data_IF_110550098757
#
_entry.id   IF_110550098757
#
_cell.length_a   1.000
_cell.length_b   1.000
_cell.length_c   1.000
_cell.angle_alpha   90.00
_cell.angle_beta   90.00
_cell.angle_gamma   90.00
#
_symmetry.space_group_name_H-M   'P 1'
#
loop_
_entity.id
_entity.type
_entity.pdbx_description
1 polymer ?
#
# COMPACT_ATOMS: atom_id res chain seq x y z
N UNK A 1 -2.40 19.30 38.77
CA UNK A 1 -2.08 18.14 37.76
C UNK A 1 -3.14 17.94 36.91
N UNK A 2 -3.15 18.59 36.00
CA UNK A 2 -4.59 18.85 34.92
C UNK A 2 -5.04 17.36 34.51
N UNK A 3 -6.07 16.70 34.56
CA UNK A 3 -6.03 15.83 33.70
C UNK A 3 -6.73 16.11 32.33
N UNK A 4 -5.59 15.81 31.72
CA UNK A 4 -5.97 16.37 30.10
C UNK A 4 -6.68 15.56 29.46
N UNK A 5 -7.82 15.86 28.98
CA UNK A 5 -9.04 15.16 28.28
C UNK A 5 -8.67 14.46 27.71
N UNK A 6 -9.04 12.84 27.09
CA UNK A 6 -8.68 12.03 26.70
C UNK A 6 -8.44 12.63 25.32
N UNK A 7 -7.74 12.10 24.09
CA UNK A 7 -7.60 13.03 22.87
C UNK A 7 -8.83 12.93 22.04
N UNK A 8 -9.40 13.46 21.20
CA UNK A 8 -10.68 13.22 20.66
C UNK A 8 -10.54 11.85 20.17
N UNK A 9 -11.92 10.42 20.47
CA UNK A 9 -11.56 9.46 19.85
C UNK A 9 -12.12 9.29 18.91
N UNK A 10 -11.39 8.35 17.68
CA UNK A 10 -11.40 8.26 16.39
C UNK A 10 -12.71 7.76 16.07
N UNK A 11 -13.63 7.65 17.06
CA UNK A 11 -14.60 7.02 16.75
C UNK A 11 -15.62 7.69 16.24
N UNK A 12 -16.45 8.79 16.75
CA UNK A 12 -17.27 9.84 16.14
C UNK A 12 -16.79 9.65 14.06
N UNK A 13 -15.23 10.29 14.09
CA UNK A 13 -15.19 10.50 12.56
C UNK A 13 -14.91 9.23 12.15
N UNK A 14 -15.09 8.49 12.67
CA UNK A 14 -14.47 7.07 11.87
C UNK A 14 -16.32 6.53 11.65
N UNK A 15 -17.44 6.81 12.09
CA UNK A 15 -19.07 6.44 11.96
C UNK A 15 -18.75 7.56 10.83
N UNK A 16 -18.74 8.68 10.39
CA UNK A 16 -18.94 9.69 9.18
C UNK A 16 -18.22 8.75 8.11
N UNK A 17 -16.97 8.65 8.19
CA UNK A 17 -16.43 8.01 7.33
C UNK A 17 -17.12 6.60 6.82
N UNK A 18 -17.29 6.13 7.50
CA UNK A 18 -18.18 4.88 6.91
C UNK A 18 -19.61 5.04 6.64
N UNK A 19 -19.80 5.73 6.97
CA UNK A 19 -21.79 6.33 6.25
C UNK A 19 -21.40 7.17 5.35
N UNK A 20 -20.43 7.53 5.00
CA UNK A 20 -20.19 8.70 3.51
C UNK A 20 -19.66 7.17 2.91
N UNK A 21 -18.48 6.49 2.94
CA UNK A 21 -18.33 5.44 2.13
C UNK A 21 -19.48 4.38 1.65
N UNK A 22 -20.35 4.48 2.65
CA UNK A 22 -21.46 3.08 2.35
C UNK A 22 -22.17 3.92 1.43
N UNK A 23 -22.97 5.52 1.64
CA UNK A 23 -23.37 6.30 0.91
C UNK A 23 -23.03 6.49 -0.59
N UNK A 24 -21.64 6.38 -0.81
CA UNK A 24 -20.83 6.78 -2.12
C UNK A 24 -19.98 5.86 -2.34
N UNK A 25 -20.29 4.61 -3.05
CA UNK A 25 -19.49 3.95 -3.53
C UNK A 25 -18.43 3.94 -4.38
N UNK A 26 -17.17 3.26 -4.52
CA UNK A 26 -16.12 3.42 -5.17
C UNK A 26 -16.87 2.96 -6.62
N UNK A 27 -16.59 4.02 -7.65
CA UNK A 27 -16.94 3.07 -9.00
C UNK A 27 -16.02 2.10 -9.47
N UNK A 28 -16.53 1.17 -10.24
CA UNK A 28 -15.68 0.12 -10.97
C UNK A 28 -15.15 0.19 -12.02
N UNK A 29 -13.89 -0.14 -11.76
CA UNK A 29 -12.78 -0.40 -12.78
C UNK A 29 -12.60 -1.29 -13.83
N UNK A 30 -13.30 -1.22 -14.88
CA UNK A 30 -13.11 -2.25 -16.09
C UNK A 30 -11.48 -2.80 -16.07
N UNK A 31 -11.55 -4.34 -16.49
CA UNK A 31 -9.83 -4.73 -16.61
C UNK A 31 -9.36 -4.12 -17.68
N UNK A 32 -7.95 -3.46 -17.88
CA UNK A 32 -7.20 -3.78 -18.77
C UNK A 32 -7.41 -4.30 -19.82
N UNK A 33 -7.24 -4.19 -21.20
CA UNK A 33 -7.21 -5.28 -22.09
C UNK A 33 -6.66 -6.49 -21.97
N UNK A 34 -5.42 -6.20 -21.58
CA UNK A 34 -4.09 -7.01 -21.54
C UNK A 34 -3.97 -7.73 -20.29
N UNK A 35 -5.14 -7.42 -19.51
CA UNK A 35 -4.59 -7.97 -18.06
C UNK A 35 -5.94 -8.17 -17.49
N UNK A 36 -6.10 -9.99 -17.22
CA UNK A 36 -7.82 -10.32 -16.52
C UNK A 36 -7.49 -10.72 -15.25
N UNK A 37 -6.50 -10.77 -14.88
CA UNK A 37 -6.76 -10.92 -13.21
C UNK A 37 -6.91 -9.93 -12.58
N UNK A 38 -8.08 -10.12 -11.08
CA UNK A 38 -8.68 -9.32 -10.67
C UNK A 38 -8.35 -9.79 -8.72
N UNK A 39 -8.04 -9.36 -7.95
CA UNK A 39 -7.60 -9.51 -6.49
C UNK A 39 -8.59 -8.33 -6.07
N UNK A 40 -8.54 -9.25 -4.54
CA UNK A 40 -9.69 -8.46 -3.64
C UNK A 40 -8.91 -8.59 -2.16
N UNK A 41 -9.33 -7.53 -1.47
CA UNK A 41 -8.63 -7.22 -0.32
C UNK A 41 -9.52 -6.78 1.01
N UNK A 42 -9.69 -7.66 2.09
CA UNK A 42 -11.09 -6.99 2.93
C UNK A 42 -9.86 -6.21 3.44
N UNK A 43 -10.34 -4.50 4.36
CA UNK A 43 -9.78 -3.76 5.04
C UNK A 43 -11.21 -4.24 6.45
N UNK A 44 -10.79 -4.94 7.50
CA UNK A 44 -11.56 -5.49 8.30
C UNK A 44 -11.36 -4.83 10.16
N UNK A 45 -12.17 -3.48 10.24
CA UNK A 45 -12.21 -2.44 11.32
C UNK A 45 -12.85 -3.11 12.47
N UNK A 46 -12.42 -2.88 14.39
CA UNK A 46 -13.28 -2.80 14.91
C UNK A 46 -13.18 -2.27 15.84
N UNK A 47 -13.74 -2.15 17.10
CA UNK A 47 -13.35 -0.33 17.91
C UNK A 47 -13.17 -1.97 19.16
N UNK A 48 -12.20 -1.26 19.60
CA UNK A 48 -11.60 -1.93 20.88
C UNK A 48 -12.55 -1.47 21.86
N UNK A 49 -13.12 -1.44 23.08
CA UNK A 49 -13.15 -1.05 24.48
C UNK A 49 -11.92 -0.33 25.15
N UNK A 50 -12.51 0.18 26.11
CA UNK A 50 -11.12 0.81 26.89
C UNK A 50 -11.80 0.26 28.23
N UNK A 51 -10.65 0.53 29.21
CA UNK A 51 -10.85 0.10 30.34
C UNK A 51 -11.80 0.54 31.35
N UNK A 52 -12.14 1.83 31.24
CA UNK A 52 -13.36 2.87 31.67
C UNK A 52 -14.67 2.15 31.24
N UNK A 53 -15.24 1.70 29.97
CA UNK A 53 -15.99 1.69 29.04
C UNK A 53 -16.09 0.02 28.66
N UNK A 54 -16.09 -0.68 29.71
CA UNK A 54 -16.10 -2.28 28.93
C UNK A 54 -17.70 -2.61 29.05
N UNK A 55 -18.22 -3.06 28.09
CA UNK A 55 -19.67 -3.39 27.73
C UNK A 55 -19.81 -4.53 29.00
N UNK A 56 -20.45 -4.41 29.75
CA UNK A 56 -21.78 -5.25 30.42
C UNK A 56 -22.44 -6.38 29.61
N UNK A 57 -23.22 -6.12 28.80
CA UNK A 57 -23.99 -6.91 27.58
C UNK A 57 -24.54 -5.78 26.37
N UNK A 58 -23.25 -6.53 25.40
CA UNK A 58 -22.86 -5.81 24.54
C UNK A 58 -24.62 -5.93 23.31
N UNK A 59 -24.81 -4.97 22.74
CA UNK A 59 -25.82 -5.65 21.69
C UNK A 59 -25.28 -5.79 20.56
N UNK A 60 -25.50 -6.34 19.78
CA UNK A 60 -25.19 -6.41 18.07
C UNK A 60 -26.67 -5.99 17.70
N UNK A 61 -26.35 -5.05 16.36
CA UNK A 61 -27.59 -4.18 15.65
C UNK A 61 -28.23 -5.31 15.26
N UNK A 62 -29.52 -5.12 15.10
CA UNK A 62 -30.43 -5.70 14.46
C UNK A 62 -29.96 -5.94 13.03
N UNK A 63 -29.40 -7.52 12.49
CA UNK A 63 -29.12 -7.31 10.99
C UNK A 63 -29.94 -7.39 10.25
N UNK A 64 -31.25 -7.47 10.49
CA UNK A 64 -32.33 -6.74 9.53
C UNK A 64 -32.27 -5.40 8.91
N UNK A 65 -32.34 -4.65 9.67
CA UNK A 65 -31.77 -3.19 9.56
C UNK A 65 -30.62 -2.97 8.24
N UNK A 66 -31.55 -1.81 7.72
CA UNK A 66 -30.20 -0.72 7.18
C UNK A 66 -28.82 -0.62 7.13
N UNK A 67 -27.78 -0.88 7.02
CA UNK A 67 -26.60 -0.44 6.88
C UNK A 67 -26.29 0.95 7.81
N UNK A 68 -27.11 2.00 7.09
CA UNK A 68 -26.97 3.33 8.29
C UNK A 68 -27.34 3.61 9.13
N UNK A 69 -28.59 2.80 9.71
CA UNK A 69 -28.94 2.51 10.94
C UNK A 69 -27.96 1.18 11.80
N UNK A 70 -27.69 0.31 10.99
CA UNK A 70 -26.53 -0.47 12.09
C UNK A 70 -25.43 0.20 12.47
N UNK A 71 -24.91 1.34 11.61
CA UNK A 71 -23.56 1.83 11.82
C UNK A 71 -24.29 2.87 13.17
N UNK A 72 -25.11 3.50 12.63
CA UNK A 72 -25.50 4.74 13.94
C UNK A 72 -26.00 3.75 15.38
N UNK A 73 -26.50 2.65 15.25
CA UNK A 73 -26.70 2.37 16.61
C UNK A 73 -25.43 1.26 16.91
N UNK A 74 -24.73 1.09 16.49
CA UNK A 74 -23.38 0.47 17.13
C UNK A 74 -22.54 1.48 17.47
N UNK A 75 -22.34 2.67 16.70
CA UNK A 75 -21.42 4.10 17.24
C UNK A 75 -22.51 4.84 18.47
N UNK A 76 -23.65 4.61 18.59
CA UNK A 76 -24.23 5.05 19.70
C UNK A 76 -24.10 4.67 21.33
N UNK A 77 -23.39 3.17 21.05
CA UNK A 77 -23.43 2.50 22.34
C UNK A 77 -22.01 3.41 22.60
N UNK A 78 -21.99 3.32 24.14
CA UNK A 78 -21.00 3.83 25.39
C UNK A 78 -19.66 3.34 24.89
N UNK A 79 -19.31 2.40 24.83
CA UNK A 79 -18.04 1.67 25.38
C UNK A 79 -17.71 1.98 23.67
N UNK A 80 -18.27 1.82 22.10
CA UNK A 80 -17.75 2.44 20.61
C UNK A 80 -17.60 3.46 20.60
N UNK A 81 -18.14 4.48 21.32
CA UNK A 81 -17.89 6.08 21.73
C UNK A 81 -16.58 6.45 22.23
N UNK A 82 -16.24 6.26 22.73
CA UNK A 82 -14.71 5.91 24.12
C UNK A 82 -13.99 5.15 23.55
N UNK A 83 -14.28 4.15 22.37
CA UNK A 83 -12.95 2.61 22.17
C UNK A 83 -12.49 3.13 21.13
N UNK A 84 -11.21 2.49 20.48
CA UNK A 84 -9.91 2.63 19.91
C UNK A 84 -10.02 2.00 18.85
N UNK A 85 -10.11 2.38 17.56
CA UNK A 85 -11.31 1.72 16.28
C UNK A 85 -9.42 1.17 15.55
N UNK A 86 -9.28 -0.29 15.39
CA UNK A 86 -8.32 -0.66 14.88
C UNK A 86 -8.63 -1.54 13.71
N UNK A 87 -7.30 -1.81 12.85
CA UNK A 87 -7.73 -2.62 11.51
C UNK A 87 -7.21 -4.05 11.83
N UNK A 88 -7.32 -4.61 11.54
CA UNK A 88 -6.59 -6.22 11.12
C UNK A 88 -5.62 -6.45 10.27
N UNK A 89 -4.49 -6.92 10.47
CA UNK A 89 -3.53 -7.06 9.25
C UNK A 89 -2.81 -8.69 9.73
N UNK A 90 -2.51 -9.36 8.09
CA UNK A 90 -1.79 -10.37 8.22
C UNK A 90 -0.23 -10.04 7.76
N UNK A 91 0.52 -10.93 8.62
CA UNK A 91 1.97 -11.04 7.94
C UNK A 91 2.06 -12.68 7.17
N UNK A 92 2.29 -12.51 6.19
CA UNK A 92 2.32 -13.36 5.20
C UNK A 92 3.37 -14.53 5.41
N UNK A 93 3.11 -15.56 5.53
CA UNK A 93 3.94 -16.78 5.87
C UNK A 93 5.05 -16.77 4.71
N UNK A 94 6.62 -17.41 5.63
CA UNK A 94 7.73 -17.00 4.63
C UNK A 94 7.59 -18.48 3.44
N UNK A 95 7.91 -18.32 2.34
CA UNK A 95 7.70 -19.16 1.24
C UNK A 95 9.11 -18.98 0.30
N UNK A 96 9.60 -20.10 0.46
CA UNK A 96 11.17 -20.21 -1.09
C UNK A 96 10.31 -19.69 -1.92
N UNK A 97 11.11 -18.71 -2.52
CA UNK A 97 11.13 -18.01 -3.76
C UNK A 97 9.60 -16.62 -4.14
N UNK A 98 8.95 -16.93 -2.68
CA UNK A 98 7.75 -15.98 -2.74
C UNK A 98 8.62 -14.61 -2.41
N UNK A 99 8.68 -13.30 -3.27
CA UNK A 99 8.86 -12.21 -3.56
C UNK A 99 8.20 -11.52 -2.32
N UNK A 100 7.02 -11.58 -1.77
CA UNK A 100 6.23 -10.76 -0.76
C UNK A 100 6.48 -11.70 0.81
N UNK A 101 7.13 -12.60 1.16
CA UNK A 101 7.97 -13.09 2.14
C UNK A 101 7.24 -12.69 3.22
N UNK A 102 6.42 -12.48 4.37
CA UNK A 102 6.69 -11.87 5.67
C UNK A 102 6.00 -10.34 5.58
N UNK A 103 5.77 -10.07 4.27
CA UNK A 103 4.94 -8.87 4.04
C UNK A 103 3.75 -8.70 4.87
N UNK A 104 3.46 -7.05 5.68
CA UNK A 104 2.25 -6.99 5.78
C UNK A 104 1.27 -7.02 4.78
N UNK A 105 0.12 -7.35 4.98
CA UNK A 105 -1.46 -7.26 3.80
C UNK A 105 -2.27 -7.38 4.66
N UNK A 106 -3.70 -6.48 4.15
CA UNK A 106 -4.52 -7.27 4.03
C UNK A 106 -5.01 -8.63 4.06
N UNK A 107 -6.25 -9.42 4.64
CA UNK A 107 -6.98 -10.77 4.46
C UNK A 107 -6.79 -10.15 2.63
N UNK A 108 -6.75 -11.55 1.87
CA UNK A 108 -7.38 -11.17 0.55
C UNK A 108 -6.32 -12.12 -0.44
N UNK A 109 -6.75 -12.19 -1.63
CA UNK A 109 -6.15 -13.18 -3.09
C UNK A 109 -6.83 -12.96 -3.86
N UNK A 110 -6.89 -13.62 -4.79
CA UNK A 110 -7.48 -13.36 -6.30
C UNK A 110 -8.57 -13.95 -6.72
N UNK A 111 -9.32 -13.52 -7.46
CA UNK A 111 -10.90 -13.74 -8.01
C UNK A 111 -10.42 -14.65 -8.59
N UNK A 112 -11.22 -16.16 -8.17
CA UNK A 112 -11.73 -16.90 -8.57
C UNK A 112 -12.92 -17.31 -9.81
N UNK A 113 -12.90 -18.01 -10.57
CA UNK A 113 -14.26 -18.26 -11.90
C UNK A 113 -15.21 -18.28 -11.03
N UNK A 114 -15.26 -19.14 -10.13
CA UNK A 114 -16.39 -19.42 -9.09
C UNK A 114 -17.25 -18.44 -8.37
N UNK A 115 -16.45 -17.21 -7.54
CA UNK A 115 -16.73 -16.09 -6.79
C UNK A 115 -17.95 -15.26 -7.85
N UNK A 116 -18.74 -15.00 -7.01
CA UNK A 116 -20.03 -14.07 -7.51
C UNK A 116 -19.38 -13.06 -8.45
N UNK A 117 -18.35 -12.08 -7.33
CA UNK A 117 -18.59 -10.86 -7.58
C UNK A 117 -16.83 -10.71 -6.80
N UNK A 118 -15.82 -8.93 -7.14
CA UNK A 118 -14.74 -8.70 -6.12
C UNK A 118 -15.13 -8.93 -4.89
N UNK A 119 -16.41 -8.62 -4.10
CA UNK A 119 -16.75 -8.47 -2.69
C UNK A 119 -16.59 -10.31 -2.25
N UNK A 120 -17.36 -10.86 -2.96
CA UNK A 120 -17.35 -12.59 -2.31
C UNK A 120 -15.70 -13.01 -2.63
N UNK A 121 -15.16 -12.76 -3.40
CA UNK A 121 -13.67 -12.84 -3.41
C UNK A 121 -13.09 -12.44 -2.03
N UNK A 122 -12.94 -11.20 -1.46
CA UNK A 122 -12.62 -10.83 -0.22
C UNK A 122 -13.31 -11.98 0.92
N UNK A 123 -14.07 -12.11 1.03
CA UNK A 123 -14.76 -12.69 2.40
C UNK A 123 -14.71 -14.28 1.94
N UNK A 124 -14.30 -14.54 0.66
CA UNK A 124 -13.74 -16.02 0.84
C UNK A 124 -12.16 -16.34 1.33
N UNK A 125 -11.63 -15.26 1.13
CA UNK A 125 -9.96 -15.00 1.12
C UNK A 125 -9.68 -14.62 2.87
N UNK A 126 -11.00 -14.00 2.95
CA UNK A 126 -10.55 -13.87 4.75
C UNK A 126 -10.77 -15.04 5.48
N UNK A 127 -11.82 -15.94 4.74
CA UNK A 127 -12.25 -17.42 5.26
C UNK A 127 -11.19 -18.19 5.49
N UNK A 128 -10.39 -18.16 3.90
CA UNK A 128 -9.24 -19.30 4.14
C UNK A 128 -8.18 -19.05 4.70
N UNK A 129 -7.55 -17.70 4.85
CA UNK A 129 -6.35 -17.20 5.25
C UNK A 129 -6.78 -17.22 7.03
N UNK A 130 -7.28 -16.64 7.28
CA UNK A 130 -7.73 -16.27 8.60
C UNK A 130 -8.80 -16.66 9.32
N UNK A 131 -9.70 -17.89 8.81
CA UNK A 131 -10.52 -18.23 9.36
C UNK A 131 -11.77 -17.24 9.76
N UNK A 132 -11.83 -16.03 9.05
CA UNK A 132 -12.75 -14.77 9.69
C UNK A 132 -14.33 -14.86 8.41
N UNK A 133 -15.55 -15.58 8.79
CA UNK A 133 -16.60 -15.11 8.14
C UNK A 133 -17.31 -14.30 8.38
N UNK A 134 -17.24 -12.94 7.27
CA UNK A 134 -17.40 -12.05 7.41
C UNK A 134 -19.10 -11.94 6.60
N UNK A 135 -19.65 -12.60 6.37
CA UNK A 135 -21.42 -13.00 6.15
C UNK A 135 -22.15 -13.03 7.26
N UNK A 136 -21.04 -13.08 8.63
CA UNK A 136 -22.17 -13.08 10.19
C UNK A 136 -23.05 -11.13 10.40
N UNK A 137 -23.58 -11.88 11.33
CA UNK A 137 -24.78 -10.84 11.84
C UNK A 137 -24.24 -9.86 12.62
N UNK A 138 -23.00 -10.38 13.03
CA UNK A 138 -21.92 -9.29 13.69
C UNK A 138 -20.71 -9.02 12.62
N UNK A 139 -20.94 -8.81 11.36
CA UNK A 139 -20.39 -7.75 10.48
C UNK A 139 -20.95 -7.13 9.40
N UNK A 140 -20.15 -5.53 9.55
CA UNK A 140 -21.32 -5.09 8.41
C UNK A 140 -20.24 -4.48 7.33
N UNK A 141 -20.65 -5.11 6.16
CA UNK A 141 -20.22 -5.08 5.06
C UNK A 141 -20.72 -3.11 4.72
N UNK A 142 -19.29 -2.52 4.38
CA UNK A 142 -19.86 -1.11 4.41
C UNK A 142 -19.72 -0.39 3.12
N UNK A 143 -18.32 -1.22 2.40
CA UNK A 143 -18.83 -0.55 1.06
C UNK A 143 -17.00 -0.94 0.56
N UNK A 144 -17.00 -0.21 -0.43
CA UNK A 144 -15.46 -0.27 -1.33
C UNK A 144 -14.91 0.73 -1.03
N UNK A 145 -13.33 0.90 -1.62
CA UNK A 145 -12.15 2.09 -1.59
C UNK A 145 -12.26 1.90 -3.06
N UNK A 146 -11.56 2.99 -3.37
CA UNK A 146 -11.32 2.89 -4.92
C UNK A 146 -9.82 1.57 -5.25
N UNK A 147 -10.94 1.09 -6.61
CA UNK A 147 -10.23 -0.08 -7.66
C UNK A 147 -9.12 0.76 -7.92
N UNK A 148 -8.14 -0.34 -8.41
CA UNK A 148 -6.50 -0.13 -8.67
C UNK A 148 -5.76 -0.37 -9.73
N UNK A 149 -5.57 -0.06 -10.74
CA UNK A 149 -5.01 -1.09 -11.45
C UNK A 149 -3.51 -0.86 -11.02
N UNK A 150 -2.88 -2.36 -10.89
CA UNK A 150 -1.52 -2.62 -10.55
C UNK A 150 -0.82 -2.70 -11.32
N UNK A 151 0.48 -2.18 -11.46
CA UNK A 151 1.04 -2.16 -12.64
C UNK A 151 2.56 -2.81 -12.08
N UNK A 152 3.36 -3.52 -13.20
CA UNK A 152 4.62 -4.00 -13.29
C UNK A 152 5.51 -3.00 -12.13
N UNK A 153 6.66 -3.33 -11.55
CA UNK A 153 7.67 -2.31 -10.26
C UNK A 153 7.75 -1.33 -11.37
N UNK A 154 8.09 -1.18 -12.50
CA UNK A 154 8.11 0.15 -13.60
C UNK A 154 7.08 0.68 -14.49
N UNK A 155 5.77 0.27 -13.56
CA UNK A 155 4.66 0.83 -14.94
C UNK A 155 4.46 0.58 -16.12
N UNK A 156 4.97 -0.80 -16.69
CA UNK A 156 4.86 -0.42 -18.25
C UNK A 156 4.30 -1.33 -18.21
N UNK A 157 3.38 -2.71 -17.72
CA UNK A 157 2.73 -3.43 -18.15
C UNK A 157 1.32 -3.87 -16.87
N UNK A 158 0.21 -3.58 -17.06
CA UNK A 158 -0.93 -3.76 -16.29
C UNK A 158 -0.79 -5.60 -16.26
N UNK A 159 -0.81 -5.43 -13.98
CA UNK A 159 -0.81 -6.80 -14.03
C UNK A 159 -1.93 -7.43 -13.07
N UNK A 160 -2.92 -6.70 -12.19
CA UNK A 160 -4.25 -6.93 -11.85
C UNK A 160 -4.98 -5.66 -11.63
N UNK A 161 -6.07 -5.75 -11.15
CA UNK A 161 -6.91 -4.61 -10.60
C UNK A 161 -7.30 -5.56 -9.36
N UNK A 162 -7.26 -4.57 -8.52
CA UNK A 162 -6.89 -4.55 -7.13
C UNK A 162 -8.21 -3.67 -6.71
N UNK A 163 -9.17 -4.75 -5.67
CA UNK A 163 -10.43 -4.24 -5.15
C UNK A 163 -10.58 -4.50 -3.30
N UNK A 164 -10.06 -3.17 -3.29
CA UNK A 164 -10.33 -2.98 -1.76
C UNK A 164 -11.65 -3.02 -1.06
N UNK A 165 -12.15 -4.03 -0.26
CA UNK A 165 -13.63 -3.65 0.56
C UNK A 165 -13.28 -3.52 1.97
N UNK A 166 -14.61 -3.19 2.70
CA UNK A 166 -14.54 -2.59 3.88
C UNK A 166 -15.59 -3.31 4.63
N UNK A 167 -15.43 -3.90 5.91
CA UNK A 167 -15.71 -4.56 6.64
C UNK A 167 -15.83 -4.25 8.28
N UNK A 168 -16.79 -3.66 8.72
CA UNK A 168 -16.90 -3.19 10.45
C UNK A 168 -17.28 -4.72 11.13
N UNK A 169 -16.33 -5.46 12.26
CA UNK A 169 -17.04 -6.32 12.94
C UNK A 169 -17.65 -5.15 14.38
N UNK A 170 -18.89 -5.83 14.23
CA UNK A 170 -19.68 -5.11 15.89
C UNK A 170 -19.32 -5.55 16.95
N UNK A 171 -18.51 -6.99 17.16
CA UNK A 171 -18.29 -7.04 18.36
C UNK A 171 -17.68 -6.66 19.26
N UNK A 172 -17.54 -6.81 20.65
CA UNK A 172 -16.51 -6.23 21.62
C UNK A 172 -15.42 -7.04 21.67
N UNK A 173 -15.04 -8.11 21.36
CA UNK A 173 -14.13 -9.16 21.57
C UNK A 173 -13.57 -9.15 20.64
N UNK A 174 -12.47 -10.17 20.48
CA UNK A 174 -11.62 -9.86 19.79
C UNK A 174 -12.11 -11.59 18.98
N UNK A 175 -12.15 -11.24 17.68
CA UNK A 175 -13.55 -13.13 17.23
C UNK A 175 -11.58 -13.94 17.16
N UNK A 176 -12.43 -15.05 17.40
CA UNK A 176 -11.39 -16.87 17.50
C UNK A 176 -10.70 -16.70 16.27
N UNK A 177 -9.18 -16.32 15.31
CA UNK A 177 -8.74 -16.51 14.23
C UNK A 177 -8.43 -17.71 13.65
N UNK A 178 -8.67 -18.62 12.67
CA UNK A 178 -7.82 -19.99 12.58
C UNK A 178 -7.30 -19.44 10.93
N UNK A 179 -5.65 -19.10 11.52
CA UNK A 179 -5.04 -19.16 10.85
C UNK A 179 -4.20 -20.06 9.77
N UNK A 180 -4.67 -20.08 8.10
CA UNK A 180 -3.40 -21.29 7.74
C UNK A 180 -1.80 -20.59 7.68
N UNK A 181 -1.24 -21.91 8.21
CA UNK A 181 0.06 -21.88 8.18
C UNK A 181 0.64 -22.05 7.03
N UNK A 182 0.58 -21.98 6.42
CA UNK A 182 1.02 -22.14 4.38
C UNK A 182 0.74 -20.41 4.10
N UNK A 183 0.16 -19.84 4.84
CA UNK A 183 0.04 -18.20 3.95
C UNK A 183 -0.25 -17.33 4.73
N UNK A 184 -0.37 -17.38 6.54
CA UNK A 184 -0.15 -16.33 7.41
C UNK A 184 0.86 -17.18 8.49
N UNK A 185 1.49 -16.09 8.61
CA UNK A 185 2.29 -16.37 9.58
C UNK A 185 1.72 -15.61 11.01
N UNK A 186 1.15 -14.27 11.40
CA UNK A 186 0.54 -13.59 12.00
C UNK A 186 -0.08 -13.09 11.98
N UNK A 187 -1.48 -12.72 12.35
CA UNK A 187 -2.63 -11.41 12.54
C UNK A 187 -2.19 -10.46 13.59
N UNK A 188 -2.76 -9.01 12.97
CA UNK A 188 -1.88 -7.57 14.00
C UNK A 188 -2.96 -7.07 13.97
N UNK A 189 -3.73 -6.72 15.02
CA UNK A 189 -4.55 -5.60 15.39
C UNK A 189 -3.70 -4.32 15.61
N UNK A 190 -4.25 -3.42 14.64
CA UNK A 190 -3.11 -1.74 14.77
C UNK A 190 -5.01 -0.79 14.72
N UNK A 191 -4.25 -0.31 15.91
CA UNK A 191 -4.65 0.99 16.29
C UNK A 191 -4.57 2.02 15.54
N UNK A 192 -5.98 2.59 15.01
CA UNK A 192 -5.83 3.80 13.50
C UNK A 192 -5.18 4.84 13.67
N UNK A 193 -5.18 5.14 14.98
CA UNK A 193 -4.51 6.28 15.57
C UNK A 193 -2.73 6.22 15.74
N UNK A 194 -2.40 4.92 15.20
CA UNK A 194 -1.24 4.48 15.15
C UNK A 194 -0.53 4.48 13.80
N UNK A 195 -1.74 3.83 12.78
CA UNK A 195 -1.09 4.65 11.30
C UNK A 195 -1.29 6.06 11.12
N UNK A 196 -2.08 6.69 11.95
CA UNK A 196 -2.08 8.45 11.75
C UNK A 196 -1.07 9.03 12.11
N UNK A 197 -0.17 8.43 12.87
CA UNK A 197 0.98 9.16 13.67
C UNK A 197 2.03 9.24 12.99
N UNK A 198 2.64 10.43 12.88
CA UNK A 198 3.43 10.89 11.76
C UNK A 198 5.11 10.02 12.92
N UNK A 199 5.24 10.14 13.83
CA UNK A 199 6.23 9.25 14.68
C UNK A 199 6.55 8.05 14.15
N UNK A 200 5.26 7.10 13.70
CA UNK A 200 5.39 6.26 13.14
C UNK A 200 5.90 6.36 11.71
N UNK A 201 6.22 7.09 10.98
CA UNK A 201 6.62 7.33 9.48
C UNK A 201 7.98 6.96 9.29
N UNK A 202 8.16 5.68 8.55
CA UNK A 202 9.90 5.36 8.42
C UNK A 202 9.73 5.07 6.81
N UNK A 203 10.71 4.26 6.62
CA UNK A 203 10.61 4.02 5.46
C UNK A 203 11.60 2.62 5.06
N UNK A 204 11.01 1.38 3.61
CA UNK A 204 11.54 0.34 4.10
C UNK A 204 12.75 0.12 2.65
N UNK A 205 13.57 -0.91 3.36
CA UNK A 205 14.59 -0.76 2.17
C UNK A 205 14.71 -1.82 1.15
N UNK A 206 14.99 -1.54 -0.04
CA UNK A 206 14.67 -2.94 -0.75
C UNK A 206 15.14 -2.87 -2.10
N UNK A 207 16.19 -4.06 -2.11
CA UNK A 207 16.96 -4.45 -3.04
C UNK A 207 16.40 -4.51 -4.42
N UNK A 208 16.61 -3.40 -5.06
CA UNK A 208 16.23 -3.51 -6.33
C UNK A 208 17.12 -4.68 -7.33
N UNK A 209 18.35 -5.21 -7.48
CA UNK A 209 18.93 -5.81 -8.25
C UNK A 209 18.93 -7.07 -8.56
N UNK A 210 17.85 -7.87 -7.48
CA UNK A 210 17.02 -8.96 -7.84
C UNK A 210 16.29 -8.51 -9.12
N UNK A 211 15.52 -7.21 -9.13
CA UNK A 211 15.14 -7.51 -10.38
C UNK A 211 15.54 -6.70 -11.89
N UNK A 212 16.63 -6.07 -11.60
CA UNK A 212 17.46 -6.09 -12.90
C UNK A 212 18.31 -7.31 -12.91
N UNK A 213 18.80 -7.85 -12.36
CA UNK A 213 19.30 -9.30 -12.50
C UNK A 213 18.84 -10.50 -12.99
N UNK A 214 17.37 -10.61 -13.75
CA UNK A 214 17.01 -11.56 -13.88
C UNK A 214 17.07 -11.83 -15.45
N UNK A 215 18.58 -10.82 -15.76
CA UNK A 215 18.94 -11.73 -17.33
C UNK A 215 20.63 -11.65 -17.58
N UNK A 216 21.57 -12.01 -16.19
CA UNK A 216 22.55 -11.66 -16.20
C UNK A 216 23.33 -12.45 -14.56
N UNK A 217 24.41 -12.76 -14.71
CA UNK A 217 24.21 -13.67 -13.60
C UNK A 217 24.87 -13.14 -12.34
N UNK A 218 25.30 -13.91 -11.28
CA UNK A 218 25.84 -13.61 -9.86
C UNK A 218 26.44 -11.83 -9.94
N UNK A 219 27.45 -12.25 -10.68
CA UNK A 219 28.63 -10.98 -10.20
C UNK A 219 27.91 -9.72 -11.18
N UNK A 220 27.05 -9.55 -12.20
CA UNK A 220 26.01 -8.41 -12.56
C UNK A 220 25.00 -7.86 -11.55
N UNK A 221 24.42 -8.83 -10.57
CA UNK A 221 23.77 -8.82 -9.84
C UNK A 221 24.41 -8.10 -8.61
N UNK A 222 25.60 -8.15 -8.04
CA UNK A 222 26.63 -7.56 -6.94
C UNK A 222 27.24 -6.41 -7.70
N UNK A 223 27.50 -6.35 -9.37
CA UNK A 223 27.90 -4.99 -9.55
C UNK A 223 26.86 -4.08 -9.49
N UNK A 224 25.47 -4.23 -9.80
CA UNK A 224 24.25 -3.59 -10.01
C UNK A 224 23.76 -3.23 -8.12
N UNK A 225 24.13 -4.06 -7.28
CA UNK A 225 23.75 -3.55 -5.86
C UNK A 225 24.79 -2.67 -5.73
N UNK A 226 25.72 -2.78 -5.68
CA UNK A 226 27.29 -2.08 -5.15
C UNK A 226 27.14 -0.51 -5.63
N UNK A 227 26.79 -0.37 -7.12
CA UNK A 227 26.44 0.78 -7.67
C UNK A 227 25.33 1.55 -7.30
N UNK A 228 23.86 1.01 -7.36
CA UNK A 228 22.81 1.65 -6.98
C UNK A 228 22.31 1.61 -5.41
N UNK A 229 22.78 0.81 -4.77
CA UNK A 229 22.27 0.81 -3.18
C UNK A 229 21.15 0.07 -3.37
N UNK A 230 19.86 0.21 -2.25
CA UNK A 230 18.73 0.15 -1.77
C UNK A 230 17.71 1.05 -2.39
N UNK A 231 16.64 0.94 -2.77
CA UNK A 231 15.93 1.74 -3.26
C UNK A 231 14.68 1.92 -1.66
N UNK A 232 14.28 3.02 -1.07
CA UNK A 232 13.84 3.30 0.27
C UNK A 232 12.34 3.77 -0.47
N UNK A 233 11.08 2.93 0.59
CA UNK A 233 10.06 2.97 -0.28
C UNK A 233 9.04 3.76 1.02
N UNK A 234 8.25 4.70 1.43
CA UNK A 234 7.57 4.59 2.34
C UNK A 234 6.90 3.99 3.01
N UNK A 235 7.02 3.63 4.28
CA UNK A 235 6.62 2.78 5.22
C UNK A 235 5.69 3.14 6.88
N UNK A 236 5.22 2.47 7.48
CA UNK A 236 4.69 2.80 8.32
C UNK A 236 5.12 1.25 9.27
N UNK A 237 5.91 1.98 10.90
CA UNK A 237 5.98 1.30 11.85
C UNK A 237 4.82 0.68 12.36
N UNK A 238 4.19 -0.52 12.72
CA UNK A 238 3.04 -0.90 13.43
C UNK A 238 3.57 -1.71 14.43
N UNK A 239 2.51 -0.89 15.54
CA UNK A 239 2.57 -1.25 16.99
C UNK A 239 1.22 -1.62 17.20
N UNK A 240 1.14 -3.21 17.20
CA UNK A 240 -0.03 -4.33 17.38
C UNK A 240 -0.46 -3.85 19.17
N UNK A 241 -1.97 -3.61 19.08
CA UNK A 241 -2.77 -3.92 20.54
C UNK A 241 -3.01 -5.42 21.06
N UNK A 242 -3.22 -6.01 19.60
CA UNK A 242 -3.04 -7.47 19.64
C UNK A 242 -2.35 -8.28 18.73
N UNK A 243 -2.02 -9.23 18.94
CA UNK A 243 -1.04 -10.19 17.88
C UNK A 243 -1.71 -12.02 18.39
N UNK A 244 -2.04 -12.53 16.99
CA UNK A 244 -2.23 -13.90 17.01
C UNK A 244 -1.26 -14.37 16.44
N UNK A 245 -0.37 -15.46 16.57
CA UNK A 245 0.55 -16.49 16.00
C UNK A 245 0.58 -17.55 15.68
N UNK A 246 0.40 -17.59 14.52
CA UNK A 246 0.32 -19.71 13.72
C UNK A 246 1.50 -20.07 14.28
N UNK A 247 1.77 -21.02 15.09
CA UNK A 247 2.96 -21.96 15.74
C UNK A 247 3.37 -22.95 15.30
N UNK A 248 2.60 -23.59 14.06
CA UNK A 248 2.94 -24.29 13.71
C UNK A 248 4.02 -23.77 12.24
N UNK A 249 3.82 -22.20 12.28
CA UNK A 249 5.21 -21.83 10.73
C UNK A 249 6.17 -22.38 11.24
N UNK A 250 6.95 -23.01 10.33
CA UNK A 250 8.61 -23.11 10.38
C UNK A 250 9.52 -21.88 10.74
N UNK A 251 10.37 -21.92 11.80
CA UNK A 251 11.53 -21.00 12.33
C UNK A 251 10.45 -19.96 13.36
N UNK A 252 9.21 -20.21 13.90
CA UNK A 252 8.93 -19.44 15.17
C UNK A 252 9.36 -19.93 15.94
N UNK A 253 9.53 -21.02 16.35
CA UNK A 253 10.11 -21.41 17.81
C UNK A 253 11.67 -22.02 17.47
N UNK A 254 12.25 -21.29 18.11
CA UNK A 254 13.93 -21.23 17.81
C UNK A 254 14.39 -22.80 18.80
N UNK A 255 14.41 -23.79 17.18
CA UNK A 255 14.76 -25.38 17.20
C UNK A 255 16.26 -24.69 18.00
N UNK A 256 16.47 -25.62 18.81
CA UNK A 256 18.06 -25.00 19.81
C UNK A 256 19.23 -26.01 18.85
N UNK A 257 19.40 -26.00 17.77
CA UNK A 257 20.08 -26.69 16.79
C UNK A 257 20.14 -26.29 15.86
N UNK A 258 21.12 -25.43 14.92
CA UNK A 258 21.99 -25.12 14.63
C UNK A 258 22.87 -24.51 14.05
N UNK A 259 24.23 -23.68 14.69
CA UNK A 259 24.41 -22.27 14.02
C UNK A 259 25.00 -22.87 12.58
N UNK A 260 24.47 -21.87 12.05
CA UNK A 260 25.24 -21.58 10.40
C UNK A 260 26.49 -21.50 10.20
N UNK A 261 26.61 -22.83 9.17
CA UNK A 261 28.29 -22.47 8.86
C UNK A 261 28.51 -21.26 8.68
N UNK A 262 29.88 -20.98 8.69
CA UNK A 262 30.16 -19.65 8.27
C UNK A 262 30.07 -19.41 6.38
N UNK A 263 29.97 -20.38 5.95
CA UNK A 263 29.92 -20.63 4.09
C UNK A 263 28.29 -19.82 4.32
N UNK A 264 27.19 -20.63 4.88
CA UNK A 264 25.76 -19.83 5.11
C UNK A 264 25.63 -18.56 5.44
N UNK A 265 26.94 -18.21 6.63
CA UNK A 265 26.68 -17.20 7.14
C UNK A 265 27.34 -15.88 5.97
N UNK A 266 28.16 -16.35 5.21
CA UNK A 266 28.74 -15.72 3.95
C UNK A 266 27.72 -15.49 2.58
N UNK A 267 26.90 -16.56 2.54
CA UNK A 267 26.32 -16.86 1.45
C UNK A 267 24.91 -16.24 2.12
N UNK A 268 24.31 -15.85 3.20
CA UNK A 268 23.29 -15.27 3.17
C UNK A 268 23.40 -13.75 3.70
N UNK A 269 24.64 -13.59 3.47
CA UNK A 269 24.68 -11.88 3.53
C UNK A 269 25.10 -10.98 2.89
N UNK A 270 25.58 -11.83 1.57
CA UNK A 270 26.06 -11.93 0.07
C UNK A 270 24.24 -11.97 -1.07
N UNK A 271 23.38 -13.13 -0.31
CA UNK A 271 22.65 -13.06 -1.39
C UNK A 271 21.21 -12.82 -0.78
N UNK A 272 21.05 -12.69 0.63
CA UNK A 272 19.88 -11.71 1.05
C UNK A 272 20.02 -10.90 2.01
N UNK A 273 20.15 -9.73 1.62
CA UNK A 273 20.47 -8.35 2.20
C UNK A 273 19.63 -8.00 3.69
N UNK A 274 19.62 -9.12 4.39
CA UNK A 274 18.53 -9.32 5.67
C UNK A 274 19.09 -10.64 6.53
N UNK A 275 20.50 -10.41 6.66
CA UNK A 275 21.09 -11.50 7.65
C UNK A 275 20.82 -11.04 8.88
N UNK A 276 20.78 -12.38 9.99
CA UNK A 276 20.66 -12.19 11.43
C UNK A 276 20.39 -11.85 11.89
N UNK A 277 18.67 -11.29 12.17
CA UNK A 277 17.58 -11.05 13.25
C UNK A 277 16.78 -12.76 12.96
N UNK A 278 16.33 -12.64 14.09
CA UNK A 278 15.58 -14.07 14.10
C UNK A 278 14.12 -13.37 13.49
N UNK A 279 13.55 -13.99 12.85
CA UNK A 279 12.16 -13.64 12.49
C UNK A 279 11.33 -12.58 12.96
N UNK A 280 11.51 -13.17 13.96
CA UNK A 280 10.41 -12.83 15.22
C UNK A 280 10.55 -11.49 15.71
N UNK A 281 12.05 -10.92 15.49
CA UNK A 281 12.38 -9.55 16.30
C UNK A 281 11.90 -8.50 15.04
N UNK A 282 11.72 -8.68 13.76
CA UNK A 282 11.78 -7.61 12.84
C UNK A 282 10.55 -6.99 13.09
N UNK A 283 10.91 -5.46 13.16
CA UNK A 283 9.80 -4.73 12.86
C UNK A 283 8.53 -4.80 12.29
N UNK A 284 7.41 -4.43 12.55
CA UNK A 284 6.15 -4.61 11.48
C UNK A 284 6.36 -3.85 10.51
N UNK A 285 5.91 -3.66 9.21
CA UNK A 285 6.25 -2.79 8.74
C UNK A 285 5.19 -2.45 7.26
N UNK A 286 4.31 -1.73 7.27
CA UNK A 286 3.61 -1.48 6.48
C UNK A 286 3.85 -0.71 4.88
N UNK A 287 4.19 -1.31 3.96
CA UNK A 287 4.57 -0.34 2.96
C UNK A 287 3.85 -1.14 1.27
N UNK A 288 4.23 -0.73 0.46
CA UNK A 288 3.78 -0.79 -0.68
C UNK A 288 2.37 -0.90 -1.48
N UNK A 289 1.47 -2.03 -1.75
CA UNK A 289 0.51 -1.54 -2.13
C UNK A 289 -1.03 -1.60 -1.11
N UNK A 290 -0.50 -2.38 -0.10
CA UNK A 290 -1.57 -1.98 1.31
C UNK A 290 -1.21 -0.64 2.01
N UNK A 291 -0.10 -0.06 1.83
CA UNK A 291 -0.09 1.36 2.51
C UNK A 291 -0.87 2.20 1.56
N UNK A 292 -0.40 2.26 0.61
CA UNK A 292 -1.03 2.38 -0.60
C UNK A 292 -3.20 2.71 -0.22
N UNK A 293 -3.42 1.63 -0.12
CA UNK A 293 -4.97 1.56 0.12
C UNK A 293 -5.26 2.12 1.38
N UNK A 294 -3.95 1.85 2.40
CA UNK A 294 -4.65 2.55 3.90
C UNK A 294 -4.28 3.99 3.77
N UNK A 295 -3.48 4.47 3.21
CA UNK A 295 -3.48 5.96 2.85
C UNK A 295 -4.60 6.55 2.40
N UNK A 296 -5.70 6.48 1.33
CA UNK A 296 -6.63 6.99 0.72
C UNK A 296 -7.55 7.04 2.06
N UNK A 297 -8.18 5.67 3.00
CA UNK A 297 -8.93 5.72 4.01
C UNK A 297 -8.35 6.30 4.75
N UNK A 298 -7.17 6.33 5.05
CA UNK A 298 -7.03 7.20 6.61
C UNK A 298 -6.47 8.78 6.36
N UNK A 299 -7.08 9.03 5.01
CA UNK A 299 -6.90 10.62 4.52
C UNK A 299 -8.22 11.45 4.95
N UNK A 300 -9.52 9.84 4.85
CA UNK A 300 -11.06 10.36 5.38
C UNK A 300 -11.14 10.44 6.73
N UNK A 301 -10.16 10.30 7.48
CA UNK A 301 -10.11 10.43 8.97
C UNK A 301 -8.80 11.78 9.21
N UNK A 302 -9.40 12.64 10.04
CA UNK A 302 -8.76 13.47 10.73
C UNK A 302 -7.90 13.19 11.17
N UNK A 303 -6.13 13.74 10.89
CA UNK A 303 -6.24 14.85 10.66
C UNK A 303 -6.21 15.53 9.30
N UNK A 304 -6.70 14.21 8.21
CA UNK A 304 -6.91 14.17 6.47
C UNK A 304 -5.70 14.88 5.73
N UNK A 305 -4.31 14.18 6.47
CA UNK A 305 -2.99 14.30 6.38
C UNK A 305 -2.23 13.29 5.50
N UNK A 306 -3.02 12.03 5.49
CA UNK A 306 -2.23 10.66 5.51
C UNK A 306 -1.00 10.44 3.89
N UNK A 307 -2.46 11.06 3.35
CA UNK A 307 -1.82 11.17 1.49
C UNK A 307 -0.16 11.93 1.67
N UNK A 308 -0.45 13.43 2.22
CA UNK A 308 0.55 14.27 2.90
C UNK A 308 1.96 13.51 3.28
N UNK A 309 1.83 12.79 4.42
CA UNK A 309 2.41 11.81 5.24
C UNK A 309 3.78 11.15 3.88
N UNK A 310 3.16 11.00 2.55
CA UNK A 310 3.80 10.02 1.61
C UNK A 310 4.83 10.11 1.33
N UNK A 311 5.98 9.83 1.26
CA UNK A 311 7.59 9.75 0.71
C UNK A 311 7.38 9.27 -0.83
N UNK A 312 7.93 10.10 -1.39
CA UNK A 312 8.36 9.28 -3.05
C UNK A 312 9.59 8.04 -2.84
N UNK A 313 9.50 7.63 -3.53
CA UNK A 313 10.25 6.52 -3.72
C UNK A 313 11.92 7.35 -3.94
N UNK A 314 12.77 6.64 -3.36
CA UNK A 314 14.26 7.33 -3.60
C UNK A 314 15.31 6.68 -3.80
N UNK A 315 16.58 6.55 -3.78
CA UNK A 315 17.61 5.80 -3.80
C UNK A 315 18.87 5.79 -2.43
N UNK A 316 19.62 4.97 -1.67
CA UNK A 316 19.67 5.49 -0.55
C UNK A 316 21.49 6.17 -1.11
N UNK A 317 22.14 5.86 -2.08
CA UNK A 317 22.77 6.38 -2.88
C UNK A 317 22.88 8.17 -3.27
N UNK A 318 23.74 8.79 -2.51
CA UNK A 318 23.80 10.58 -2.95
C UNK A 318 23.63 11.33 -4.07
N UNK A 319 24.40 10.53 -5.28
CA UNK A 319 24.57 10.82 -6.51
C UNK A 319 23.25 10.62 -7.37
N UNK A 320 22.73 9.48 -7.14
CA UNK A 320 21.52 8.62 -7.73
C UNK A 320 20.33 9.52 -7.13
N UNK A 321 20.22 9.72 -5.52
CA UNK A 321 18.91 10.43 -5.19
C UNK A 321 19.29 12.00 -5.12
N UNK A 322 20.18 12.71 -5.92
CA UNK A 322 20.47 14.60 -5.99
C UNK A 322 19.74 14.39 -7.56
N UNK A 323 19.90 13.16 -8.38
CA UNK A 323 19.61 13.22 -10.25
C UNK A 323 18.07 13.05 -10.31
N UNK A 324 17.48 12.15 -9.38
CA UNK A 324 16.23 11.45 -8.61
C UNK A 324 15.23 12.88 -8.30
N UNK A 325 16.16 13.20 -7.54
CA UNK A 325 15.74 14.91 -7.14
C UNK A 325 14.96 15.87 -7.76
N UNK A 326 16.09 16.02 -8.86
CA UNK A 326 16.18 17.34 -9.40
C UNK A 326 15.57 16.75 -11.17
N UNK A 327 15.31 15.39 -11.48
CA UNK A 327 14.72 15.50 -12.48
C UNK A 327 13.06 15.35 -12.29
N UNK A 328 12.64 14.96 -11.23
CA UNK A 328 11.38 14.89 -10.59
C UNK A 328 10.69 16.17 -9.49
N UNK A 329 11.29 17.03 -9.45
CA UNK A 329 11.31 17.75 -8.61
C UNK A 329 9.76 18.37 -9.30
N UNK A 330 9.73 19.04 -10.47
CA UNK A 330 8.55 19.64 -11.12
C UNK A 330 6.94 18.95 -11.29
N UNK A 331 7.61 17.56 -11.55
CA UNK A 331 6.60 16.29 -11.72
C UNK A 331 5.72 16.26 -9.83
N UNK A 332 6.63 16.12 -9.60
CA UNK A 332 6.13 16.05 -7.31
C UNK A 332 5.86 16.77 -7.22
N UNK A 333 5.91 17.96 -7.54
CA UNK A 333 4.93 19.43 -7.05
C UNK A 333 3.93 19.29 -7.88
N UNK A 334 3.73 19.14 -8.98
CA UNK A 334 2.82 19.16 -10.29
C UNK A 334 1.45 17.89 -9.42
N UNK A 335 2.15 16.84 -8.72
CA UNK A 335 1.16 15.80 -8.82
C UNK A 335 0.77 15.58 -6.63
N UNK A 336 1.49 16.17 -6.08
CA UNK A 336 1.04 16.74 -4.63
C UNK A 336 -0.02 17.17 -4.79
N UNK A 337 0.11 18.26 -5.59
CA UNK A 337 -1.38 19.50 -5.53
C UNK A 337 -2.33 18.88 -6.39
N UNK A 338 -2.00 18.08 -7.20
CA UNK A 338 -3.34 17.35 -7.60
C UNK A 338 -4.08 16.54 -6.95
N UNK A 339 -3.17 15.86 -5.97
CA UNK A 339 -3.38 14.50 -5.02
C UNK A 339 -4.56 15.34 -3.68
N UNK A 340 -3.71 16.51 -3.70
CA UNK A 340 -4.79 17.12 -2.54
C UNK A 340 -5.96 17.84 -2.88
N UNK A 341 -6.02 18.18 -3.88
CA UNK A 341 -7.48 18.59 -4.64
C UNK A 341 -8.20 17.70 -4.97
N UNK A 342 -7.73 16.69 -5.57
CA UNK A 342 -8.74 15.03 -5.58
C UNK A 342 -8.90 14.07 -4.87
N UNK A 343 -8.23 14.32 -3.90
CA UNK A 343 -8.59 13.18 -2.38
C UNK A 343 -10.04 14.57 -1.73
N UNK A 344 -10.23 15.57 -2.23
CA UNK A 344 -11.40 16.05 -1.61
C UNK A 344 -12.57 15.11 -1.84
N UNK A 345 -13.34 14.30 -1.51
CA UNK A 345 -14.60 14.45 -1.46
C UNK A 345 -15.25 16.09 -1.72
N UNK A 346 -16.37 15.95 -3.16
CA UNK A 346 -16.54 16.94 -3.75
C UNK A 346 -18.12 17.62 -2.97
N UNK A 347 -17.39 18.51 -1.53
CA UNK A 347 -18.31 19.52 -0.59
C UNK A 347 -17.93 20.72 -0.89
N UNK A 348 -17.59 21.21 -1.83
CA UNK A 348 -17.76 22.55 -1.48
C UNK A 348 -18.39 23.04 -2.77
N UNK A 349 -19.88 23.96 -3.17
CA UNK A 349 -20.14 24.28 -3.65
C UNK A 349 -19.67 25.85 -4.39
N UNK A 350 -20.06 26.46 -5.64
CA UNK A 350 -19.72 27.51 -6.14
C UNK A 350 -19.46 28.14 -5.21
N UNK A 351 -18.15 29.36 -5.88
CA UNK A 351 -17.79 30.37 -6.02
C UNK A 351 -16.33 30.76 -7.47
N UNK A 352 -17.39 31.33 -8.12
CA UNK A 352 -16.78 32.38 -9.08
C UNK A 352 -14.74 32.71 -9.27
N UNK A 353 -14.38 32.97 -10.33
CA UNK A 353 -14.25 33.14 -11.10
C UNK A 353 -12.48 32.41 -11.58
N UNK A 354 -12.62 31.81 -12.96
CA UNK A 354 -10.82 32.17 -13.66
C UNK A 354 -10.00 31.10 -13.45
N UNK A 355 -9.71 30.52 -14.62
CA UNK A 355 -8.97 30.18 -15.70
C UNK A 355 -9.00 29.97 -16.82
N UNK A 356 -8.80 30.51 -17.95
CA UNK A 356 -8.93 30.15 -19.21
C UNK A 356 -8.20 28.95 -19.63
N UNK A 357 -8.94 28.02 -20.81
CA UNK A 357 -8.33 27.45 -21.79
C UNK A 357 -8.75 28.01 -23.34
N UNK A 358 -8.29 28.05 -24.44
CA UNK A 358 -9.16 28.54 -25.31
C UNK A 358 -9.68 27.25 -26.10
N UNK A 359 -11.09 27.05 -26.18
CA UNK A 359 -11.59 26.38 -27.60
C UNK A 359 -11.63 26.94 -28.62
N UNK A 360 -11.20 26.55 -29.56
CA UNK A 360 -11.22 26.97 -30.83
C UNK A 360 -12.47 25.64 -31.43
N UNK A 361 -13.31 26.85 -31.82
CA UNK A 361 -14.01 26.67 -32.55
C UNK A 361 -14.13 25.91 -33.74
N UNK A 362 -14.58 24.78 -34.55
CA UNK A 362 -14.61 24.92 -36.60
C UNK A 362 -15.65 24.00 -36.54
N UNK A 363 -16.30 24.50 -37.51
CA UNK A 363 -17.77 23.92 -37.39
C UNK A 363 -17.25 23.44 -39.59
N UNK A 364 -17.77 21.76 -39.51
CA UNK A 364 -18.09 21.32 -40.59
C UNK A 364 -18.02 21.38 -42.01
N UNK A 365 -17.33 20.27 -42.48
CA UNK A 365 -17.43 19.68 -43.76
C UNK A 365 -17.29 18.34 -44.21
N UNK A 366 -18.30 17.79 -45.46
CA UNK A 366 -17.72 15.96 -45.57
C UNK A 366 -16.82 16.16 -46.68
N UNK A 367 -16.73 14.98 -46.83
CA UNK A 367 -16.28 14.36 -47.79
C UNK A 367 -14.75 14.20 -48.23
N UNK A 368 -13.69 12.92 -48.11
CA UNK A 368 -12.59 13.14 -49.11
C UNK A 368 -12.36 11.67 -48.50
N UNK A 369 -11.67 10.50 -49.01
CA UNK A 369 -10.99 9.24 -48.74
C UNK A 369 -9.56 9.78 -49.08
N UNK A 370 -8.29 9.04 -47.89
CA UNK A 370 -7.08 9.17 -48.54
C UNK A 370 -6.59 8.28 -47.32
N UNK A 371 -5.54 7.10 -47.67
CA UNK A 371 -4.97 6.21 -46.81
C UNK A 371 -4.00 6.47 -46.13
N UNK A 372 -3.39 6.73 -44.20
CA UNK A 372 -1.71 6.46 -43.88
C UNK A 372 -2.34 7.70 -42.49
N UNK A 373 -1.14 7.35 -41.53
CA UNK A 373 -1.12 6.23 -41.29
C UNK A 373 -1.54 6.40 -39.76
N UNK A 374 -1.63 5.49 -38.89
CA UNK A 374 -1.77 4.37 -37.25
C UNK A 374 -1.44 5.64 -36.50
N UNK A 375 -3.06 6.61 -36.23
CA UNK A 375 -2.33 7.33 -34.95
C UNK A 375 -2.07 7.03 -33.59
N UNK A 376 -1.22 6.74 -32.93
CA UNK A 376 -1.34 6.52 -31.35
C UNK A 376 -2.37 7.25 -30.85
N UNK A 377 -2.51 6.29 -30.05
CA UNK A 377 -3.85 6.35 -29.24
C UNK A 377 -3.15 7.89 -28.10
N UNK A 378 -3.70 8.54 -27.81
CA UNK A 378 -3.31 9.38 -26.73
C UNK A 378 -4.23 10.30 -26.26
N UNK A 379 -5.39 9.76 -25.76
CA UNK A 379 -6.57 11.12 -24.94
C UNK A 379 -6.37 11.11 -23.54
N UNK A 380 -6.11 11.85 -22.77
CA UNK A 380 -5.97 11.45 -21.44
C UNK A 380 -7.07 11.74 -19.81
N UNK A 381 -8.29 11.43 -20.62
CA UNK A 381 -9.59 11.64 -19.73
C UNK A 381 -9.79 10.66 -19.14
N UNK A 382 -9.51 9.17 -19.26
CA UNK A 382 -10.02 8.21 -18.91
C UNK A 382 -8.72 7.60 -18.21
N UNK A 383 -7.95 7.82 -17.59
CA UNK A 383 -6.76 6.91 -16.92
C UNK A 383 -7.44 6.47 -15.72
N UNK A 384 -7.89 5.26 -15.26
CA UNK A 384 -7.90 4.68 -13.87
C UNK A 384 -7.71 4.98 -12.41
N UNK A 385 -6.72 6.23 -12.45
CA UNK A 385 -6.62 6.75 -11.62
C UNK A 385 -6.94 7.43 -10.56
N UNK A 386 -8.35 7.31 -9.77
CA UNK A 386 -8.44 7.98 -9.05
C UNK A 386 -8.17 8.37 -7.55
N UNK A 387 -7.64 7.11 -7.48
CA UNK A 387 -6.75 7.20 -5.94
C UNK A 387 -5.40 8.09 -5.81
N UNK A 388 -5.12 8.57 -4.70
CA UNK A 388 -4.29 9.79 -4.43
C UNK A 388 -3.01 9.15 -4.46
N UNK A 389 -2.86 8.16 -4.19
CA UNK A 389 -0.96 7.69 -4.38
C UNK A 389 -0.96 7.15 -5.70
N UNK A 390 -1.83 7.11 -6.45
CA UNK A 390 -2.04 6.47 -8.19
C UNK A 390 -1.28 7.95 -8.63
N UNK A 391 -1.96 8.54 -8.13
CA UNK A 391 -2.09 10.33 -8.63
C UNK A 391 -0.81 10.74 -8.16
N UNK A 392 -0.16 10.67 -7.12
CA UNK A 392 1.25 10.70 -6.74
C UNK A 392 2.40 10.31 -7.44
N UNK A 393 2.21 9.32 -7.57
CA UNK A 393 3.14 8.37 -8.70
C UNK A 393 2.73 8.25 -10.36
N UNK A 394 2.12 9.01 -10.83
CA UNK A 394 2.11 9.48 -12.38
C UNK A 394 3.02 9.51 -12.87
N UNK A 395 3.35 9.25 -13.80
CA UNK A 395 4.59 9.55 -14.36
C UNK A 395 6.13 9.71 -13.86
N UNK A 396 6.29 8.43 -12.22
CA UNK A 396 6.99 8.89 -11.73
C UNK A 396 8.01 7.61 -11.81
N UNK A 397 7.71 6.81 -12.54
CA UNK A 397 8.87 5.74 -12.33
C UNK A 397 9.43 5.97 -14.09
N UNK A 398 8.12 6.66 -15.05
CA UNK A 398 9.07 6.98 -16.11
C UNK A 398 10.80 8.22 -16.28
N UNK A 399 10.75 8.86 -15.15
CA UNK A 399 11.50 9.97 -14.70
C UNK A 399 12.54 9.18 -14.28
N UNK A 400 12.46 8.18 -13.17
CA UNK A 400 12.81 7.14 -12.44
C UNK A 400 14.14 6.60 -13.40
N UNK A 401 13.44 5.94 -14.25
CA UNK A 401 14.50 5.30 -15.60
C UNK A 401 15.28 5.94 -15.92
N UNK A 402 14.87 7.35 -16.25
CA UNK A 402 15.92 8.28 -16.84
C UNK A 402 16.66 8.49 -16.18
N UNK A 403 16.16 9.00 -14.85
CA UNK A 403 17.23 8.88 -13.70
C UNK A 403 18.64 8.43 -13.72
N UNK A 404 17.83 7.37 -13.74
CA UNK A 404 19.11 5.85 -13.27
C UNK A 404 19.78 5.44 -14.98
N UNK A 405 19.76 5.67 -16.18
CA UNK A 405 20.20 6.31 -17.14
C UNK A 405 21.06 7.12 -16.75
N UNK A 406 21.16 8.24 -16.60
CA UNK A 406 21.68 9.12 -16.27
C UNK A 406 22.73 9.16 -15.17
N UNK A 407 22.25 8.31 -14.11
CA UNK A 407 23.28 7.82 -13.44
C UNK A 407 24.38 6.92 -13.80
N UNK A 408 23.50 6.17 -14.30
CA UNK A 408 24.87 4.67 -14.99
C UNK A 408 26.08 5.54 -15.90
N UNK A 409 25.14 6.56 -16.90
CA UNK A 409 26.08 6.85 -17.82
C UNK A 409 27.29 8.44 -16.71
N UNK A 410 26.56 8.60 -15.93
CA UNK A 410 27.46 9.80 -15.03
C UNK A 410 28.60 8.86 -13.85
N UNK A 411 28.37 7.75 -13.43
CA UNK A 411 29.04 6.75 -12.61
C UNK A 411 30.06 6.21 -13.94
N UNK A 412 29.84 5.81 -15.09
CA UNK A 412 30.72 5.53 -16.08
C UNK A 412 32.01 6.08 -16.44
N UNK A 413 31.53 7.98 -16.72
CA UNK A 413 32.32 8.81 -17.12
C UNK A 413 33.65 8.85 -15.92
N UNK A 414 32.24 8.85 -15.18
CA UNK A 414 33.96 8.72 -13.61
C UNK A 414 34.53 8.01 -13.29
N UNK A 415 34.36 6.91 -13.54
CA UNK A 415 34.96 5.78 -14.18
C UNK A 415 36.58 5.67 -14.68
N UNK A 416 35.76 5.60 -16.49
CA UNK A 416 36.93 6.16 -17.15
C UNK A 416 37.77 7.42 -16.99
N UNK A 417 37.45 8.46 -16.21
CA UNK A 417 38.20 9.14 -16.02
C UNK A 417 38.92 9.08 -14.68
N UNK A 418 38.84 8.99 -13.77
CA UNK A 418 39.54 8.10 -12.85
C UNK A 418 40.30 7.03 -13.51
N UNK A 419 39.89 6.06 -13.84
CA UNK A 419 41.24 4.51 -14.67
C UNK A 419 41.97 6.01 -15.73
N UNK A 420 41.95 7.02 -16.09
CA UNK A 420 43.12 7.91 -16.92
C UNK A 420 43.96 8.29 -16.28
N UNK A 421 43.35 8.39 -15.28
CA UNK A 421 44.47 9.63 -14.23
C UNK A 421 45.63 8.52 -13.61
N UNK A 422 44.79 7.29 -13.16
CA UNK A 422 45.57 6.41 -12.70
C UNK A 422 46.53 5.59 -13.73
N UNK A 423 46.21 5.34 -15.12
CA UNK A 423 46.92 5.05 -16.01
C UNK A 423 48.47 6.00 -15.90
N UNK A 424 48.09 7.30 -16.44
CA UNK A 424 48.86 8.45 -16.71
C UNK A 424 49.78 8.42 -15.48
N UNK A 425 49.46 8.35 -14.33
CA UNK A 425 50.08 8.22 -13.01
C UNK A 425 51.05 7.22 -13.01
N UNK A 426 50.50 5.91 -13.45
CA UNK A 426 51.27 4.61 -13.46
C UNK A 426 52.39 4.60 -14.13
N UNK A 427 52.41 5.54 -15.43
CA UNK A 427 53.32 5.70 -17.12
C UNK A 427 54.53 6.50 -16.41
N UNK A 428 53.84 7.56 -15.30
CA UNK A 428 55.03 8.69 -14.55
C UNK A 428 56.02 8.21 -13.70
N UNK A 429 56.08 7.05 -13.23
CA UNK A 429 56.42 5.97 -12.71
C UNK A 429 57.42 5.20 -13.09
#
# INVERSE_FOLDING_TARGET
MDASSPPPGLSGPLHGVLSELHAHPSPHVPNPPNCKKRASVALILRVRPTYDHWPTSPSIPDPYLPVEKRLEEFFAQSWVQYGDPEVLFIKRASRVGDRWTGHIALPGGKRDPEDADDEAAAIREASEEIGLDLNTDDCIHVGNLPERVVTTSWGSEPLMVLCPFVFLTTRNDSPNLKLQPTEVASTHWIPLRALLSPALRTVEHVDMSQRFAKQKGFLTRMAVRSMMGFMQFSAVRLFPAETQRCCTVPGVIPDGTNQPSLIQRLKSWCLSGQAESSEADRPLLLWGLTLGILADFLDMLPPNNAVRMWKYPTFTVPDLRFIVSVLTYNLRKKNKLQATLGARPNNTALDSETAALPVTEQKNSANGSELGPCKKYGDPAVDGTSYAVGIMLRGYYDRLRVAIWVFLAWRMALGSAAAFTAWRFLRRR
#
